data_IF_002209691020
#
_entry.id   IF_002209691020
#
_cell.length_a   1.000
_cell.length_b   1.000
_cell.length_c   1.000
_cell.angle_alpha   90.00
_cell.angle_beta   90.00
_cell.angle_gamma   90.00
#
_symmetry.space_group_name_H-M   'P 1'
#
loop_
_entity.id
_entity.type
_entity.pdbx_description
1 polymer ?
#
# COMPACT_ATOMS: atom_id res chain seq x y z
N UNK A 1 -29.83 21.47 41.89
CA UNK A 1 -28.64 21.86 41.41
C UNK A 1 -28.27 20.68 41.42
N UNK A 2 -28.75 19.48 40.45
CA UNK A 2 -27.82 18.20 40.47
C UNK A 2 -26.64 18.28 39.62
N UNK A 3 -25.61 19.01 40.03
CA UNK A 3 -24.35 18.85 38.92
C UNK A 3 -24.01 17.50 39.13
N UNK A 4 -24.78 16.69 38.48
CA UNK A 4 -23.85 15.04 37.85
C UNK A 4 -23.78 15.30 36.58
N UNK A 5 -22.39 16.02 36.22
CA UNK A 5 -21.98 16.81 35.05
C UNK A 5 -21.07 15.55 35.04
N UNK A 6 -21.39 14.54 33.68
CA UNK A 6 -20.78 13.93 32.80
C UNK A 6 -19.74 14.13 33.02
N UNK A 7 -19.16 12.70 33.48
CA UNK A 7 -18.13 11.52 33.08
C UNK A 7 -18.92 11.07 32.11
N UNK A 8 -18.53 11.76 30.93
CA UNK A 8 -18.48 10.82 29.68
C UNK A 8 -17.74 9.51 29.73
N UNK A 9 -18.62 8.13 29.86
CA UNK A 9 -17.62 7.41 30.33
C UNK A 9 -16.41 7.60 29.29
N UNK A 10 -15.20 7.13 30.21
CA UNK A 10 -13.83 7.14 29.07
C UNK A 10 -13.86 6.23 28.02
N UNK A 11 -14.23 5.13 28.33
CA UNK A 11 -15.07 3.93 27.34
C UNK A 11 -15.58 4.42 26.31
N UNK A 12 -16.21 5.18 26.14
CA UNK A 12 -17.78 5.48 25.64
C UNK A 12 -16.96 6.16 24.03
N UNK A 13 -16.54 7.95 24.99
CA UNK A 13 -15.46 8.82 24.40
C UNK A 13 -14.24 8.04 23.38
N UNK A 14 -13.54 7.00 23.79
CA UNK A 14 -12.90 6.15 23.27
C UNK A 14 -12.88 5.97 22.15
N UNK A 15 -14.25 4.90 22.26
CA UNK A 15 -15.37 4.03 21.24
C UNK A 15 -15.55 5.29 20.03
N UNK A 16 -16.09 6.44 20.45
CA UNK A 16 -16.64 7.54 19.26
C UNK A 16 -15.37 7.72 19.01
N UNK A 17 -14.78 8.19 19.36
CA UNK A 17 -13.14 9.20 18.72
C UNK A 17 -12.26 8.07 17.91
N UNK A 18 -12.29 6.54 18.07
CA UNK A 18 -11.77 5.41 17.10
C UNK A 18 -12.79 5.32 15.89
N UNK A 19 -13.89 5.63 16.21
CA UNK A 19 -14.88 5.47 14.51
C UNK A 19 -14.91 6.86 14.14
N UNK A 20 -14.52 7.78 13.95
CA UNK A 20 -13.98 9.63 13.71
C UNK A 20 -12.88 9.12 13.07
N UNK A 21 -12.30 8.79 13.73
CA UNK A 21 -10.85 8.10 13.20
C UNK A 21 -10.95 6.93 11.90
N UNK A 22 -11.40 6.45 11.98
CA UNK A 22 -11.93 5.37 10.75
C UNK A 22 -12.70 5.99 9.48
N UNK A 23 -13.54 6.83 10.06
CA UNK A 23 -14.32 7.93 8.93
C UNK A 23 -13.39 8.68 8.20
N UNK A 24 -12.77 9.75 8.76
CA UNK A 24 -11.80 10.08 8.44
C UNK A 24 -10.49 9.25 7.46
N UNK A 25 -10.18 8.04 7.78
CA UNK A 25 -8.86 7.13 7.12
C UNK A 25 -9.99 6.49 5.93
N UNK A 26 -11.29 6.35 6.07
CA UNK A 26 -11.94 5.88 4.88
C UNK A 26 -12.39 6.93 3.53
N UNK A 27 -12.31 8.54 4.43
CA UNK A 27 -12.67 9.32 3.19
C UNK A 27 -11.48 9.74 2.83
N UNK A 28 -10.64 9.88 3.18
CA UNK A 28 -8.66 10.22 2.22
C UNK A 28 -8.42 8.99 1.47
N UNK A 29 -8.74 7.60 2.01
CA UNK A 29 -9.01 6.70 1.10
C UNK A 29 -9.74 6.14 -0.35
N UNK A 30 -11.02 6.76 0.09
CA UNK A 30 -12.19 6.99 -0.89
C UNK A 30 -11.32 8.42 -1.98
N UNK A 31 -10.95 9.05 -1.57
CA UNK A 31 -10.15 11.22 -2.48
C UNK A 31 -8.85 10.24 -3.07
N UNK A 32 -7.88 9.43 -2.31
CA UNK A 32 -6.92 8.65 -3.13
C UNK A 32 -6.78 7.90 -4.20
N UNK A 33 -7.85 6.86 -3.91
CA UNK A 33 -8.65 6.06 -5.17
C UNK A 33 -9.42 7.04 -6.39
N UNK A 34 -9.97 8.36 -6.23
CA UNK A 34 -10.72 9.05 -7.11
C UNK A 34 -9.33 9.61 -7.79
N UNK A 35 -8.60 10.19 -7.20
CA UNK A 35 -7.34 10.66 -7.58
C UNK A 35 -6.81 9.57 -8.80
N UNK A 36 -6.05 8.32 -8.04
CA UNK A 36 -5.19 7.20 -8.61
C UNK A 36 -6.24 6.81 -10.08
N UNK A 37 -7.50 7.22 -9.83
CA UNK A 37 -8.29 6.54 -11.17
C UNK A 37 -8.12 7.97 -12.34
N UNK A 38 -8.07 8.98 -11.81
CA UNK A 38 -8.30 10.14 -12.98
C UNK A 38 -6.79 9.87 -13.63
N UNK A 39 -5.55 9.73 -12.77
CA UNK A 39 -4.42 9.39 -13.07
C UNK A 39 -4.22 8.61 -13.93
N UNK A 40 -5.15 7.27 -13.57
CA UNK A 40 -4.70 6.19 -14.05
C UNK A 40 -5.48 6.36 -16.16
N UNK A 41 -6.28 7.30 -16.43
CA UNK A 41 -7.07 7.69 -17.54
C UNK A 41 -6.10 8.65 -18.16
N UNK A 42 -5.36 8.97 -17.55
CA UNK A 42 -4.25 10.35 -18.03
C UNK A 42 -3.19 9.35 -18.54
N UNK A 43 -2.70 8.41 -17.94
CA UNK A 43 -1.69 7.71 -17.86
C UNK A 43 -2.03 6.70 -19.22
N UNK A 44 -3.17 6.35 -19.57
CA UNK A 44 -3.38 5.73 -20.24
C UNK A 44 -3.83 6.53 -21.72
N UNK A 45 -4.52 7.45 -21.52
CA UNK A 45 -4.33 8.50 -22.79
C UNK A 45 -2.79 8.84 -23.64
N UNK A 46 -1.94 8.95 -22.41
CA UNK A 46 -0.84 9.32 -22.90
C UNK A 46 -0.01 8.32 -23.37
N UNK A 47 0.26 7.21 -22.78
CA UNK A 47 0.81 5.71 -23.20
C UNK A 47 0.34 5.28 -24.81
N UNK A 48 -1.01 5.03 -24.87
CA UNK A 48 -1.87 4.60 -25.92
C UNK A 48 -2.04 5.29 -26.74
N UNK A 49 -2.25 6.45 -27.17
CA UNK A 49 -2.29 7.39 -27.87
C UNK A 49 -1.57 8.05 -28.40
N UNK A 50 -0.47 8.43 -27.84
CA UNK A 50 0.56 9.51 -28.04
C UNK A 50 2.24 8.43 -28.49
N UNK A 51 2.31 7.34 -27.70
CA UNK A 51 3.56 6.51 -27.87
C UNK A 51 2.94 5.08 -27.97
N UNK A 52 1.74 4.93 -28.14
CA UNK A 52 1.65 3.24 -28.80
C UNK A 52 1.59 2.50 -27.74
N UNK A 53 1.88 2.49 -26.43
CA UNK A 53 1.90 1.26 -25.10
C UNK A 53 1.12 1.44 -24.59
N UNK A 54 0.48 -0.16 -24.67
CA UNK A 54 -0.07 -0.33 -23.86
C UNK A 54 -0.61 -0.55 -22.29
N UNK A 55 -1.04 0.01 -21.72
CA UNK A 55 -1.12 0.12 -20.46
C UNK A 55 -2.78 -0.64 -19.78
N UNK A 56 -2.38 -1.62 -19.34
CA UNK A 56 -3.46 -2.47 -18.99
C UNK A 56 -3.30 -3.87 -17.90
N UNK A 57 -3.95 -4.21 -17.10
CA UNK A 57 -3.47 -5.86 -16.12
C UNK A 57 -2.76 -6.69 -17.45
N UNK A 58 -3.75 -6.94 -18.63
CA UNK A 58 -2.90 -7.59 -19.49
C UNK A 58 -1.70 -7.83 -19.89
N UNK A 59 -1.48 -6.56 -19.91
CA UNK A 59 0.04 -6.46 -20.30
C UNK A 59 1.29 -6.78 -18.91
N UNK A 60 0.59 -6.97 -17.84
CA UNK A 60 1.32 -7.26 -16.91
C UNK A 60 2.16 -9.21 -16.94
N UNK A 61 3.08 -9.18 -16.81
CA UNK A 61 3.89 -10.06 -17.15
C UNK A 61 3.17 -11.33 -15.48
N UNK A 62 2.33 -12.41 -16.16
CA UNK A 62 1.84 -13.78 -15.29
C UNK A 62 2.71 -14.91 -15.02
N UNK A 63 3.59 -14.77 -15.55
CA UNK A 63 4.61 -15.78 -15.17
C UNK A 63 5.20 -15.63 -13.81
N UNK A 64 5.06 -16.54 -13.51
CA UNK A 64 5.61 -16.80 -11.86
C UNK A 64 7.27 -16.57 -11.54
N UNK A 65 7.55 -15.32 -10.90
CA UNK A 65 8.74 -15.24 -10.34
C UNK A 65 9.43 -14.14 -11.05
N UNK A 66 8.18 -12.63 -12.33
CA UNK A 66 8.74 -12.22 -12.91
C UNK A 66 8.53 -10.91 -12.38
N UNK A 67 7.46 -10.82 -11.73
CA UNK A 67 7.41 -9.37 -10.64
C UNK A 67 7.74 -9.83 -9.33
N UNK A 68 8.61 -8.70 -8.61
CA UNK A 68 8.82 -8.40 -7.15
C UNK A 68 7.76 -7.87 -6.69
N UNK A 69 7.36 -7.80 -5.71
CA UNK A 69 6.34 -6.36 -5.34
C UNK A 69 7.10 -5.84 -4.30
N UNK A 70 6.73 -3.94 -4.95
CA UNK A 70 7.24 -3.06 -4.84
C UNK A 70 7.07 -2.58 -3.24
N UNK A 71 5.70 -3.05 -2.86
CA UNK A 71 5.06 -2.84 -1.83
C UNK A 71 5.07 -4.17 -1.02
N UNK A 72 5.25 -4.39 0.45
CA UNK A 72 4.55 -5.51 0.83
C UNK A 72 4.01 -4.85 2.02
N UNK A 73 3.04 -5.50 2.98
CA UNK A 73 2.11 -5.31 3.91
C UNK A 73 2.73 -6.29 4.93
N UNK A 74 3.07 -5.81 5.94
CA UNK A 74 3.50 -6.75 7.15
C UNK A 74 2.81 -6.56 8.51
N UNK A 75 2.01 -7.29 9.32
CA UNK A 75 1.74 -6.79 10.44
C UNK A 75 2.79 -7.18 11.72
N UNK A 76 3.08 -5.87 11.88
CA UNK A 76 4.27 -5.49 13.02
C UNK A 76 3.40 -5.98 14.89
N UNK A 77 3.84 -6.79 15.11
CA UNK A 77 3.33 -7.12 17.02
C UNK A 77 4.34 -6.47 17.35
N UNK A 78 3.71 -5.23 18.10
CA UNK A 78 4.43 -4.79 19.29
C UNK A 78 4.71 -5.79 20.44
N UNK A 79 6.28 -6.76 20.66
CA UNK A 79 6.99 -7.85 21.86
C UNK A 79 7.24 -6.69 22.31
N UNK A 80 6.29 -6.17 23.33
CA UNK A 80 6.66 -5.48 25.09
C UNK A 80 7.23 -6.70 25.33
N UNK A 81 8.70 -6.43 25.83
CA UNK A 81 9.83 -7.43 26.58
C UNK A 81 9.19 -6.92 28.15
N UNK A 82 8.21 -6.55 28.56
CA UNK A 82 7.50 -6.69 29.79
C UNK A 82 6.37 -7.58 29.58
N UNK A 83 6.28 -8.70 30.67
CA UNK A 83 5.10 -9.40 30.76
C UNK A 83 3.91 -8.95 31.07
N UNK A 84 2.93 -9.24 29.81
CA UNK A 84 1.92 -8.24 30.16
C UNK A 84 1.07 -8.40 31.34
N UNK A 85 0.31 -7.44 32.08
CA UNK A 85 -0.58 -8.15 32.85
C UNK A 85 -1.95 -8.39 32.04
N UNK A 86 -2.13 -9.47 32.85
CA UNK A 86 -3.21 -10.32 32.76
C UNK A 86 -4.58 -9.70 32.57
N UNK A 87 -4.62 -9.46 30.97
CA UNK A 87 -5.65 -9.14 30.19
C UNK A 87 -5.73 -7.79 28.86
N UNK A 88 -4.47 -7.39 28.76
CA UNK A 88 -4.29 -6.29 28.09
C UNK A 88 -3.98 -7.16 26.20
N UNK A 89 -5.06 -6.74 25.62
CA UNK A 89 -4.81 -7.08 24.12
C UNK A 89 -3.72 -6.82 23.38
N UNK A 90 -2.99 -8.14 22.96
CA UNK A 90 -1.91 -7.64 21.86
C UNK A 90 -1.77 -6.90 20.60
N UNK A 91 -1.43 -5.26 21.18
CA UNK A 91 -1.32 -4.44 19.86
C UNK A 91 -0.69 -4.78 18.78
N UNK A 92 -1.18 -4.78 17.73
CA UNK A 92 -0.33 -5.25 16.63
C UNK A 92 -0.90 -4.38 14.91
N UNK A 93 0.18 -3.72 14.62
CA UNK A 93 0.07 -2.64 13.17
C UNK A 93 0.26 -2.90 11.99
N UNK A 94 -0.73 -3.23 11.18
CA UNK A 94 0.10 -2.70 9.93
C UNK A 94 1.17 -2.00 9.56
N UNK A 95 1.88 -2.17 8.74
CA UNK A 95 2.89 -1.20 8.42
C UNK A 95 3.30 -1.95 6.53
N UNK A 96 2.99 -0.87 5.96
CA UNK A 96 4.05 -0.86 4.09
C UNK A 96 5.18 -0.59 4.34
N UNK A 97 5.53 -1.58 4.00
CA UNK A 97 7.21 -1.56 3.70
C UNK A 97 8.02 -1.59 1.97
N UNK A 98 8.53 -0.99 1.55
CA UNK A 98 9.08 -0.85 -0.07
C UNK A 98 10.52 -2.23 0.19
N UNK A 99 9.81 -2.92 -0.86
CA UNK A 99 11.12 -3.97 -1.07
C UNK A 99 12.03 -3.85 -1.52
N UNK A 100 13.20 -4.07 -0.68
CA UNK A 100 14.75 -4.06 -1.29
C UNK A 100 14.92 -5.64 -2.25
N UNK A 101 14.45 -5.42 -3.05
CA UNK A 101 14.64 -6.20 -4.18
C UNK A 101 15.67 -7.29 -4.15
N UNK A 102 14.89 -8.88 -4.29
CA UNK A 102 15.80 -9.69 -4.80
C UNK A 102 15.90 -9.82 -6.45
N UNK A 103 16.55 -9.78 -7.34
CA UNK A 103 16.59 -10.54 -8.58
C UNK A 103 15.86 -11.78 -8.64
N UNK A 104 15.13 -11.66 -9.67
CA UNK A 104 15.32 -12.77 -10.75
C UNK A 104 15.53 -12.02 -12.07
N UNK A 105 16.40 -13.04 -12.43
CA UNK A 105 16.95 -12.76 -13.77
C UNK A 105 16.28 -11.74 -15.14
N UNK A 106 16.66 -10.89 -15.72
CA UNK A 106 15.84 -9.87 -16.80
C UNK A 106 15.31 -11.17 -17.66
N UNK A 107 14.03 -11.37 -17.71
CA UNK A 107 13.16 -12.50 -19.24
C UNK A 107 13.44 -11.01 -20.27
N UNK A 108 13.68 -10.96 -21.33
CA UNK A 108 14.51 -9.94 -22.31
C UNK A 108 13.11 -9.39 -22.63
N UNK A 109 12.87 -8.42 -21.95
CA UNK A 109 12.00 -7.72 -22.83
C UNK A 109 11.50 -7.95 -24.30
N UNK A 110 9.98 -8.14 -24.27
CA UNK A 110 9.64 -8.82 -25.79
C UNK A 110 9.67 -7.67 -26.58
N UNK A 111 10.72 -7.76 -27.43
CA UNK A 111 10.83 -7.10 -28.65
C UNK A 111 9.51 -7.40 -29.34
N UNK A 112 9.00 -5.72 -29.82
CA UNK A 112 8.17 -5.56 -30.91
C UNK A 112 9.80 -5.50 -31.65
N UNK A 113 9.89 -6.38 -32.64
CA UNK A 113 10.70 -6.27 -33.48
C UNK A 113 11.13 -5.22 -34.35
N UNK A 114 12.77 -4.72 -34.40
CA UNK A 114 12.89 -3.86 -35.21
C UNK A 114 14.17 -4.84 -35.71
N UNK A 115 14.36 -5.67 -37.26
CA UNK A 115 15.63 -5.82 -37.58
C UNK A 115 16.60 -5.08 -37.94
N UNK A 116 17.36 -5.44 -37.31
CA UNK A 116 19.19 -5.63 -37.49
C UNK A 116 20.03 -5.81 -36.82
N UNK A 117 21.26 -6.93 -37.52
CA UNK A 117 22.38 -7.26 -37.06
C UNK A 117 23.08 -6.17 -35.95
N UNK A 118 23.50 -6.54 -34.73
CA UNK A 118 24.72 -6.23 -34.97
C UNK A 118 25.70 -6.94 -33.07
N UNK A 119 26.56 -7.76 -33.09
CA UNK A 119 27.22 -8.67 -32.48
C UNK A 119 28.56 -8.09 -31.97
N UNK A 120 28.38 -7.38 -30.74
CA UNK A 120 29.52 -6.84 -30.07
C UNK A 120 28.97 -6.67 -28.55
N UNK A 121 30.33 -7.22 -27.47
CA UNK A 121 30.75 -7.28 -26.72
C UNK A 121 30.11 -6.72 -25.59
N UNK A 122 29.61 -7.58 -24.46
CA UNK A 122 29.32 -7.65 -23.23
C UNK A 122 30.47 -7.78 -22.67
N UNK A 123 31.14 -6.97 -22.08
CA UNK A 123 32.11 -7.10 -20.97
C UNK A 123 31.24 -6.67 -19.63
N UNK A 124 30.94 -8.07 -19.09
CA UNK A 124 30.59 -7.93 -17.55
C UNK A 124 31.27 -7.53 -16.87
N UNK A 125 31.19 -6.21 -16.34
CA UNK A 125 31.78 -5.45 -15.53
C UNK A 125 31.06 -6.09 -13.83
N UNK A 126 31.88 -7.26 -12.76
CA UNK A 126 31.15 -7.35 -12.19
C UNK A 126 31.55 -5.91 -10.73
N UNK A 127 30.15 -5.72 -10.15
CA UNK A 127 29.87 -5.25 -9.14
C UNK A 127 28.21 -4.88 -9.22
N UNK A 128 27.50 -6.49 -9.12
CA UNK A 128 26.35 -6.75 -9.10
C UNK A 128 25.36 -6.07 -7.91
N UNK A 129 25.41 -5.03 -8.00
CA UNK A 129 24.46 -3.90 -6.94
C UNK A 129 23.02 -4.26 -7.35
N UNK A 130 22.26 -5.04 -6.65
CA UNK A 130 21.02 -5.42 -6.68
C UNK A 130 19.86 -3.89 -6.52
N UNK A 131 19.79 -3.84 -7.45
CA UNK A 131 18.47 -2.86 -8.32
C UNK A 131 17.37 -3.46 -8.06
N UNK A 132 16.69 -2.88 -7.47
CA UNK A 132 15.50 -3.19 -7.75
C UNK A 132 14.68 -2.50 -8.96
N UNK A 133 14.42 -3.24 -10.59
CA UNK A 133 13.82 -2.71 -11.10
C UNK A 133 12.19 -2.14 -10.86
N UNK A 134 11.54 -1.02 -11.06
CA UNK A 134 11.13 -0.75 -10.62
C UNK A 134 10.02 -1.11 -12.37
N UNK A 135 8.47 -1.54 -11.62
CA UNK A 135 7.94 -2.61 -12.05
C UNK A 135 7.22 -1.83 -13.95
N UNK A 136 7.01 -0.35 -13.47
CA UNK A 136 6.96 0.52 -14.02
C UNK A 136 7.46 0.71 -15.61
N UNK A 137 8.84 -0.05 -15.80
CA UNK A 137 9.95 -0.40 -17.17
C UNK A 137 9.43 -1.37 -17.91
N UNK A 138 8.27 -1.96 -16.92
CA UNK A 138 7.12 -3.46 -18.05
C UNK A 138 6.64 -2.86 -19.04
N UNK A 139 6.32 -1.70 -18.50
CA UNK A 139 4.99 -1.01 -19.75
C UNK A 139 5.75 -0.32 -20.63
N UNK A 140 6.97 0.58 -20.04
CA UNK A 140 7.42 1.40 -21.39
C UNK A 140 9.06 1.65 -21.01
N UNK A 141 9.70 1.50 -21.41
CA UNK A 141 11.47 1.85 -21.29
C UNK A 141 11.79 3.19 -20.84
N UNK A 142 10.91 4.50 -21.15
CA UNK A 142 10.80 6.13 -20.36
C UNK A 142 9.58 6.03 -20.30
N UNK A 143 9.00 6.06 -19.44
CA UNK A 143 7.75 6.12 -18.61
C UNK A 143 7.32 7.13 -18.69
N UNK A 144 6.09 7.80 -18.99
CA UNK A 144 6.04 9.03 -18.93
C UNK A 144 5.98 9.72 -17.85
N UNK A 145 5.71 11.34 -17.71
CA UNK A 145 5.34 11.68 -16.47
C UNK A 145 3.82 11.19 -15.64
N UNK A 146 2.73 11.40 -17.20
CA UNK A 146 2.10 10.71 -16.68
C UNK A 146 1.42 8.95 -15.86
N UNK A 147 2.55 8.68 -16.38
CA UNK A 147 2.62 7.05 -16.06
C UNK A 147 3.07 7.09 -14.82
N UNK A 148 3.89 7.94 -14.38
CA UNK A 148 4.84 8.20 -12.86
C UNK A 148 3.68 8.67 -11.88
N UNK A 149 3.32 9.46 -12.31
CA UNK A 149 2.37 10.11 -11.74
C UNK A 149 0.97 9.03 -11.02
N UNK A 150 0.55 8.52 -11.87
CA UNK A 150 -0.56 7.52 -11.53
C UNK A 150 -0.08 6.23 -10.98
N UNK A 151 1.21 5.62 -10.79
CA UNK A 151 1.56 4.80 -10.42
C UNK A 151 1.92 5.27 -8.87
N UNK A 152 2.20 6.58 -8.58
CA UNK A 152 2.65 7.71 -7.24
C UNK A 152 1.07 7.65 -6.54
N UNK A 153 0.18 7.83 -7.61
CA UNK A 153 -1.05 7.75 -6.44
C UNK A 153 -1.88 6.80 -6.47
N UNK A 154 -1.35 5.49 -7.36
CA UNK A 154 -1.65 4.20 -6.25
C UNK A 154 -0.92 3.53 -4.65
N UNK A 155 0.66 4.02 -5.25
CA UNK A 155 1.12 4.42 -3.65
C UNK A 155 0.35 4.86 -2.50
N UNK A 156 0.03 6.09 -2.83
CA UNK A 156 -0.97 6.82 -1.80
C UNK A 156 -2.11 6.16 -1.37
N UNK A 157 -2.70 5.75 -2.61
CA UNK A 157 -3.86 4.70 -2.08
C UNK A 157 -3.61 3.29 -1.33
N UNK A 158 -2.51 2.62 -1.68
CA UNK A 158 -2.12 1.71 -0.75
C UNK A 158 -1.64 1.87 0.45
N UNK A 159 -1.34 3.03 0.75
CA UNK A 159 -0.42 4.04 1.84
C UNK A 159 -1.73 4.07 3.48
N UNK A 160 -3.26 4.50 2.13
CA UNK A 160 -4.15 4.97 2.75
C UNK A 160 -5.48 3.20 3.00
N UNK A 161 -5.03 2.33 2.50
CA UNK A 161 -5.80 1.24 2.84
C UNK A 161 -4.89 0.30 4.03
N UNK A 162 -3.54 0.54 4.49
CA UNK A 162 -3.00 0.68 5.37
C UNK A 162 -3.44 0.88 6.62
N UNK A 163 -3.99 2.49 6.47
CA UNK A 163 -4.10 3.61 7.48
C UNK A 163 -5.60 3.23 7.63
N UNK A 164 -6.70 2.82 6.79
CA UNK A 164 -7.55 2.10 7.23
C UNK A 164 -7.82 0.40 8.12
N UNK A 165 -7.10 -0.02 7.54
CA UNK A 165 -6.89 -1.24 8.49
C UNK A 165 -6.25 -0.87 10.09
N UNK A 166 -5.12 -0.24 10.17
CA UNK A 166 -5.19 -0.02 11.47
C UNK A 166 -6.32 0.86 12.36
N UNK A 167 -6.74 2.01 11.53
CA UNK A 167 -8.02 2.90 12.37
C UNK A 167 -9.04 1.66 12.78
N UNK A 168 -9.15 0.50 11.64
CA UNK A 168 -10.73 -0.79 11.53
C UNK A 168 -9.87 -1.37 13.10
N UNK A 169 -9.32 -1.58 13.30
CA UNK A 169 -8.28 -2.29 14.97
C UNK A 169 -8.64 -1.93 15.57
N UNK A 170 -7.87 -0.09 15.52
CA UNK A 170 -9.02 0.79 16.82
C UNK A 170 -9.69 0.73 17.59
N UNK A 171 -10.94 0.88 16.28
CA UNK A 171 -12.19 1.08 16.38
C UNK A 171 -12.73 -0.69 16.64
N UNK A 172 -12.45 -1.68 16.61
CA UNK A 172 -12.61 -2.89 17.26
C UNK A 172 -12.32 -3.39 18.66
N UNK A 173 -11.20 -2.68 19.26
CA UNK A 173 -10.34 -2.86 20.03
C UNK A 173 -10.93 -1.85 21.20
N UNK A 174 -11.51 -0.34 20.74
CA UNK A 174 -12.43 0.30 21.54
C UNK A 174 -13.62 -0.37 22.11
N UNK A 175 -14.61 -0.65 20.41
CA UNK A 175 -15.70 -1.63 20.73
C UNK A 175 -15.78 -2.22 21.73
N UNK A 176 -14.48 -3.11 21.89
CA UNK A 176 -14.51 -4.45 23.19
C UNK A 176 -14.51 -3.65 24.12
N UNK A 177 -13.63 -2.64 24.41
CA UNK A 177 -13.19 -2.09 25.26
C UNK A 177 -14.45 -1.61 26.02
N UNK A 178 -15.37 -1.06 25.11
CA UNK A 178 -16.51 -0.62 25.80
C UNK A 178 -17.93 -1.61 26.26
N UNK A 179 -17.96 -2.50 25.67
CA UNK A 179 -19.04 -3.59 25.88
C UNK A 179 -18.09 -4.62 27.30
N UNK A 180 -16.70 -4.53 27.43
CA UNK A 180 -16.63 -5.23 28.43
C UNK A 180 -16.96 -3.96 29.50
N UNK A 181 -16.91 -2.88 29.53
CA UNK A 181 -17.56 -1.70 30.77
C UNK A 181 -18.29 -2.19 31.12
N UNK A 182 -19.30 -1.83 29.74
CA UNK A 182 -20.77 -2.02 29.85
C UNK A 182 -21.08 -3.69 31.43
N UNK A 183 -20.93 -4.60 30.95
CA UNK A 183 -20.87 -5.97 31.25
C UNK A 183 -20.02 -5.47 33.15
N UNK A 184 -19.28 -4.89 33.10
CA UNK A 184 -18.64 -4.48 34.47
C UNK A 184 -19.59 -3.95 35.70
N UNK A 185 -20.38 -3.22 34.61
CA UNK A 185 -21.69 -2.04 35.43
C UNK A 185 -22.93 -2.54 35.74
N UNK A 186 -22.94 -3.59 35.27
CA UNK A 186 -24.48 -4.61 34.95
C UNK A 186 -24.14 -5.69 36.55
#
# INVERSE_FOLDING_TARGET
>A
MSSADESESAPDAAAIAALELLETARARLHDALREAAFDLVAAQREEESTRGCLVSLDAVPTQGNTLTPLLTVAQEVEEGNEEPPVGQARSSTWVLTEGKGERISALPARRAAPKASSEAARKETKDDVLTLVDPIYYFSANPSSALRDGQAAYRRAVQCVVEVANAQQRALAAAEAYACAEKAAS
#
